data_IF_797707388104
#
_entry.id   IF_797707388104
#
_cell.length_a   1.000
_cell.length_b   1.000
_cell.length_c   1.000
_cell.angle_alpha   90.00
_cell.angle_beta   90.00
_cell.angle_gamma   90.00
#
_symmetry.space_group_name_H-M   'P 1'
#
loop_
_entity.id
_entity.type
_entity.pdbx_description
1 polymer ?
#
# COMPACT_ATOMS: atom_id res chain seq x y z
N UNK A 1 18.40 34.67 -8.15
CA UNK A 1 17.79 33.58 -8.25
C UNK A 1 16.16 33.35 -8.58
N UNK A 2 15.36 33.57 -10.14
CA UNK A 2 13.98 33.81 -10.21
C UNK A 2 13.38 32.29 -9.38
N UNK A 3 12.52 32.71 -8.36
CA UNK A 3 11.54 32.05 -7.55
C UNK A 3 10.42 31.76 -8.22
N UNK A 4 10.49 30.37 -8.78
CA UNK A 4 9.18 30.27 -9.49
C UNK A 4 8.12 29.69 -8.25
N UNK A 5 6.99 29.47 -8.85
CA UNK A 5 5.69 29.27 -8.00
C UNK A 5 6.06 27.43 -7.76
N UNK A 6 6.19 26.98 -6.16
CA UNK A 6 6.05 25.70 -5.79
C UNK A 6 4.58 25.11 -6.11
N UNK A 7 4.91 23.81 -7.14
CA UNK A 7 3.24 22.94 -6.90
C UNK A 7 3.32 22.60 -4.99
N UNK A 8 1.71 22.47 -5.68
CA UNK A 8 0.92 21.56 -3.82
C UNK A 8 1.61 20.22 -3.79
N UNK A 9 2.62 19.98 -3.68
CA UNK A 9 2.88 18.26 -3.45
C UNK A 9 2.03 17.17 -2.94
N UNK A 10 0.77 17.65 -1.96
CA UNK A 10 -0.21 16.87 -1.09
C UNK A 10 -1.23 16.46 -2.63
N UNK A 11 -1.60 17.69 -3.32
CA UNK A 11 -2.11 17.52 -4.52
C UNK A 11 -1.85 16.64 -5.87
N UNK A 12 -0.50 17.04 -6.00
CA UNK A 12 0.44 16.17 -7.04
C UNK A 12 0.41 14.82 -7.01
N UNK A 13 0.70 14.54 -5.15
CA UNK A 13 0.49 13.13 -4.71
C UNK A 13 -1.13 12.24 -4.60
N UNK A 14 -1.74 13.40 -5.03
CA UNK A 14 -3.26 12.56 -4.73
C UNK A 14 -3.84 11.99 -5.93
N UNK A 15 -3.43 12.68 -7.09
CA UNK A 15 -3.87 13.36 -8.61
C UNK A 15 -2.84 11.89 -9.72
N UNK A 16 -1.54 11.29 -8.78
CA UNK A 16 -0.67 10.46 -9.20
C UNK A 16 -1.12 8.79 -8.58
N UNK A 17 -2.47 8.62 -7.55
CA UNK A 17 -2.92 7.84 -7.20
C UNK A 17 -4.18 7.46 -8.63
N UNK A 18 -4.43 8.03 -9.63
CA UNK A 18 -5.43 7.72 -10.78
C UNK A 18 -4.49 7.34 -11.87
N UNK A 19 -4.56 6.16 -12.63
CA UNK A 19 -4.29 5.21 -13.61
C UNK A 19 -3.56 6.17 -14.54
N UNK A 20 -4.20 6.83 -14.86
CA UNK A 20 -4.20 7.50 -16.50
C UNK A 20 -2.83 9.56 -16.23
N UNK A 21 -2.70 8.95 -14.72
CA UNK A 21 -2.69 10.24 -14.32
C UNK A 21 -1.03 9.96 -13.97
N UNK A 22 -0.13 11.00 -15.16
CA UNK A 22 1.26 10.70 -14.96
C UNK A 22 2.24 12.10 -14.57
N UNK A 23 3.61 11.73 -14.07
CA UNK A 23 3.69 12.86 -13.10
C UNK A 23 4.46 13.85 -14.32
N UNK A 24 4.27 13.54 -15.42
CA UNK A 24 4.65 14.22 -16.75
C UNK A 24 3.75 15.47 -16.80
N UNK A 25 2.41 14.65 -17.49
CA UNK A 25 1.29 15.22 -17.25
C UNK A 25 0.96 16.18 -16.46
N UNK A 26 1.32 16.18 -15.01
CA UNK A 26 1.08 17.12 -13.97
C UNK A 26 2.33 18.08 -13.96
N UNK A 27 3.35 18.13 -14.82
CA UNK A 27 4.75 18.91 -14.93
C UNK A 27 3.97 19.54 -16.02
N UNK A 28 3.45 19.66 -17.06
CA UNK A 28 2.65 20.19 -18.53
C UNK A 28 2.09 20.81 -17.66
N UNK A 29 0.51 20.42 -17.07
CA UNK A 29 -0.38 21.39 -16.31
C UNK A 29 0.43 22.06 -15.60
N UNK A 30 1.45 21.98 -14.97
CA UNK A 30 2.02 22.94 -13.95
C UNK A 30 2.57 23.99 -14.56
N UNK A 31 3.17 23.77 -16.39
CA UNK A 31 3.52 24.82 -16.93
C UNK A 31 2.99 25.99 -17.28
N UNK A 32 1.75 25.31 -17.91
CA UNK A 32 0.57 25.98 -18.54
C UNK A 32 -0.27 26.94 -17.46
N UNK A 33 -0.04 26.82 -16.43
CA UNK A 33 -0.46 26.88 -14.92
C UNK A 33 0.50 28.34 -14.64
N UNK A 34 1.64 28.17 -15.01
CA UNK A 34 2.82 29.29 -14.85
C UNK A 34 3.69 29.87 -15.76
N UNK A 35 2.81 30.75 -16.72
CA UNK A 35 3.44 31.17 -17.98
C UNK A 35 4.90 32.07 -17.41
N UNK A 36 4.73 32.89 -16.17
CA UNK A 36 5.97 33.38 -15.94
C UNK A 36 6.96 32.74 -15.65
N UNK A 37 7.15 31.55 -15.59
CA UNK A 37 8.14 30.82 -15.58
C UNK A 37 8.10 29.70 -14.36
N UNK A 38 8.65 28.54 -14.83
CA UNK A 38 8.45 26.98 -14.03
C UNK A 38 9.46 26.50 -13.82
N UNK A 39 9.87 25.30 -13.07
CA UNK A 39 10.62 24.23 -13.29
C UNK A 39 10.87 23.69 -14.44
N UNK A 40 12.04 23.10 -14.37
CA UNK A 40 12.19 21.94 -15.78
C UNK A 40 11.72 20.94 -14.99
N UNK A 41 11.14 20.10 -16.00
CA UNK A 41 10.90 18.74 -15.51
C UNK A 41 11.84 17.78 -14.52
N UNK A 42 12.96 17.93 -14.74
CA UNK A 42 14.32 17.14 -13.81
C UNK A 42 13.69 17.80 -12.40
N UNK A 43 13.81 19.09 -12.62
CA UNK A 43 14.05 19.93 -11.41
C UNK A 43 12.67 19.55 -10.16
N UNK A 44 11.73 19.90 -10.94
CA UNK A 44 10.20 19.32 -10.45
C UNK A 44 9.96 17.61 -9.89
N UNK A 45 10.59 16.88 -10.85
CA UNK A 45 10.95 15.61 -10.68
C UNK A 45 11.51 15.34 -9.41
N UNK A 46 12.69 15.53 -9.05
CA UNK A 46 13.57 16.08 -7.70
C UNK A 46 12.85 16.40 -6.79
N UNK A 47 12.19 17.45 -6.71
CA UNK A 47 11.74 18.36 -5.69
C UNK A 47 10.86 17.46 -5.10
N UNK A 48 9.89 16.81 -6.29
CA UNK A 48 8.72 15.87 -5.33
C UNK A 48 9.33 14.92 -4.91
N UNK A 49 10.21 14.20 -5.57
CA UNK A 49 10.73 13.30 -4.82
C UNK A 49 11.41 13.25 -3.13
N UNK A 50 11.95 14.42 -2.82
CA UNK A 50 12.24 15.06 -1.57
C UNK A 50 11.48 15.29 -0.67
N UNK A 51 9.84 15.99 -1.14
CA UNK A 51 8.99 15.92 -0.68
C UNK A 51 8.06 14.58 -0.18
N UNK A 52 8.21 13.51 -1.06
CA UNK A 52 7.83 12.30 -0.91
C UNK A 52 8.53 11.73 0.37
N UNK A 53 10.16 12.29 0.64
CA UNK A 53 10.82 11.18 1.77
C UNK A 53 10.09 11.74 2.75
N UNK A 54 9.70 13.16 2.71
CA UNK A 54 9.07 13.82 4.23
C UNK A 54 8.11 13.18 4.46
N UNK A 55 6.85 12.81 3.68
CA UNK A 55 5.41 12.62 3.87
C UNK A 55 5.61 10.69 4.24
N UNK A 56 6.72 10.37 4.77
CA UNK A 56 6.59 8.55 4.86
C UNK A 56 5.58 8.85 6.42
N UNK A 57 4.28 8.22 6.06
CA UNK A 57 4.38 7.78 7.81
C UNK A 57 4.54 6.57 8.19
N UNK A 58 5.96 6.67 8.72
CA UNK A 58 6.46 5.38 9.56
C UNK A 58 5.48 4.72 11.03
N UNK A 59 4.53 4.09 10.38
CA UNK A 59 3.70 3.49 11.82
C UNK A 59 4.70 2.52 11.82
N UNK A 60 5.73 2.93 13.02
CA UNK A 60 6.72 2.40 14.16
C UNK A 60 5.78 1.36 14.97
N UNK A 61 4.82 0.68 15.01
CA UNK A 61 4.35 -0.19 15.75
C UNK A 61 5.27 -0.71 16.44
N UNK A 62 5.30 -0.48 17.88
CA UNK A 62 5.79 -1.08 19.24
C UNK A 62 5.57 -2.33 19.43
N UNK A 63 6.07 -3.51 19.33
CA UNK A 63 5.14 -5.16 19.43
C UNK A 63 5.87 -5.35 20.47
N UNK A 64 5.18 -5.64 21.83
CA UNK A 64 5.41 -6.21 23.33
C UNK A 64 5.02 -7.36 22.69
N UNK A 65 6.35 -8.62 23.27
CA UNK A 65 5.99 -9.68 22.83
C UNK A 65 5.25 -10.41 23.78
N UNK A 66 3.75 -10.72 23.03
CA UNK A 66 3.10 -11.61 24.13
C UNK A 66 1.87 -10.23 23.85
N UNK A 67 1.80 -9.46 23.54
CA UNK A 67 0.72 -8.25 23.82
C UNK A 67 -0.52 -8.16 22.31
N UNK A 68 0.13 -8.52 21.24
CA UNK A 68 -0.71 -8.17 20.37
C UNK A 68 -0.39 -9.69 19.00
N UNK A 69 -1.57 -10.32 18.83
CA UNK A 69 -2.00 -10.97 17.73
C UNK A 69 -2.86 -11.23 16.68
N UNK A 70 -1.79 -10.98 15.48
CA UNK A 70 -2.98 -10.73 14.30
C UNK A 70 -3.29 -11.47 13.57
N UNK A 71 -4.78 -11.41 13.26
CA UNK A 71 -5.15 -12.64 12.47
C UNK A 71 -5.69 -12.19 10.88
N UNK A 72 -5.59 -12.84 10.38
CA UNK A 72 -6.43 -12.41 8.72
C UNK A 72 -6.70 -14.36 8.20
N UNK A 73 -7.86 -13.95 7.52
CA UNK A 73 -8.41 -14.97 6.62
C UNK A 73 -7.47 -15.13 4.76
N UNK A 74 -6.86 -15.93 4.66
CA UNK A 74 -6.26 -16.12 3.56
C UNK A 74 -7.62 -16.09 2.43
N UNK A 75 -7.97 -15.22 1.72
CA UNK A 75 -8.56 -15.09 0.57
C UNK A 75 -9.70 -16.27 0.64
N UNK A 76 -10.20 -16.81 -0.75
CA UNK A 76 -11.09 -17.75 -1.03
C UNK A 76 -11.01 -18.87 0.37
N UNK A 77 -12.24 -19.70 -0.04
CA UNK A 77 -11.92 -20.98 0.34
C UNK A 77 -11.21 -22.19 -0.17
N UNK A 78 -10.64 -22.72 0.44
CA UNK A 78 -9.65 -23.97 -0.49
C UNK A 78 -10.95 -25.36 -0.33
N UNK A 79 -10.48 -26.45 -1.35
CA UNK A 79 -11.00 -27.47 -1.23
C UNK A 79 -9.83 -28.13 -0.68
N UNK A 80 -10.13 -29.33 0.46
CA UNK A 80 -9.42 -30.36 0.99
C UNK A 80 -9.84 -31.68 0.69
N UNK A 81 -9.65 -32.52 0.23
CA UNK A 81 -9.73 -34.18 -0.33
C UNK A 81 -9.40 -34.99 0.72
N UNK A 82 -10.41 -35.24 1.30
CA UNK A 82 -10.20 -36.97 2.15
C UNK A 82 -9.27 -37.47 1.19
N UNK A 83 -7.86 -38.64 1.67
CA UNK A 83 -7.74 -39.11 0.89
C UNK A 83 -8.00 -40.38 0.90
N UNK A 84 -8.87 -40.93 1.69
CA UNK A 84 -9.54 -42.60 2.07
C UNK A 84 -11.16 -42.25 1.65
N UNK A 85 -11.80 -41.49 1.27
CA UNK A 85 -12.93 -41.10 1.00
C UNK A 85 -13.38 -40.62 -0.25
N UNK A 86 -12.28 -39.92 -0.67
CA UNK A 86 -12.18 -39.00 -1.69
C UNK A 86 -13.48 -37.32 -1.83
N UNK A 87 -13.87 -37.47 -0.72
CA UNK A 87 -14.72 -36.52 -0.28
C UNK A 87 -13.88 -34.89 -0.41
N UNK A 88 -14.75 -33.67 -0.96
CA UNK A 88 -13.88 -32.66 -0.85
C UNK A 88 -14.68 -31.25 0.47
N UNK A 89 -14.20 -31.68 1.14
CA UNK A 89 -14.39 -30.31 2.35
C UNK A 89 -14.24 -28.98 1.91
N UNK A 90 -14.96 -28.01 2.14
CA UNK A 90 -14.77 -26.56 2.20
C UNK A 90 -13.93 -26.03 3.41
N UNK A 91 -12.50 -25.46 3.33
CA UNK A 91 -12.17 -24.69 4.60
C UNK A 91 -11.34 -23.74 4.04
N UNK A 92 -11.52 -22.78 5.05
CA UNK A 92 -10.78 -21.45 5.20
C UNK A 92 -9.68 -21.68 5.79
N UNK A 93 -8.36 -20.77 5.35
CA UNK A 93 -7.16 -20.90 6.22
C UNK A 93 -7.03 -19.19 6.81
N UNK A 94 -6.97 -19.52 8.05
CA UNK A 94 -6.68 -18.74 9.17
C UNK A 94 -5.22 -18.52 9.31
N UNK A 95 -4.43 -17.38 9.35
CA UNK A 95 -3.25 -17.24 9.72
C UNK A 95 -3.34 -16.16 10.92
N UNK A 96 -2.26 -16.45 11.75
CA UNK A 96 -2.48 -15.61 12.94
C UNK A 96 -0.22 -15.13 12.66
N UNK A 97 -0.08 -14.19 13.41
CA UNK A 97 0.97 -13.87 13.63
C UNK A 97 1.26 -13.37 14.74
N UNK A 98 2.18 -13.51 16.05
CA UNK A 98 2.50 -12.75 16.65
C UNK A 98 3.40 -11.08 16.31
N UNK A 99 3.37 -10.42 16.23
CA UNK A 99 3.77 -8.62 16.33
C UNK A 99 5.22 -8.59 16.30
N UNK A 100 5.92 -9.41 17.47
CA UNK A 100 7.17 -8.87 18.22
C UNK A 100 8.64 -10.39 17.60
N UNK A 101 7.64 -10.87 16.97
CA UNK A 101 8.80 -12.09 17.04
C UNK A 101 8.49 -12.77 15.38
N UNK A 102 7.41 -12.13 14.25
CA UNK A 102 6.91 -12.77 12.75
C UNK A 102 6.62 -13.54 13.41
N UNK A 103 6.26 -14.90 14.53
CA UNK A 103 6.02 -15.86 14.49
C UNK A 103 4.72 -16.27 14.24
N UNK A 104 4.53 -17.01 12.85
CA UNK A 104 3.45 -17.16 12.13
C UNK A 104 2.90 -18.73 12.55
N UNK A 105 1.38 -18.31 12.50
CA UNK A 105 0.82 -19.54 12.73
C UNK A 105 -0.64 -20.18 11.85
N UNK A 106 -0.69 -20.79 11.14
CA UNK A 106 -2.09 -21.39 9.94
C UNK A 106 -2.57 -22.92 10.70
N UNK A 107 -3.69 -22.69 9.76
CA UNK A 107 -4.47 -23.32 10.54
C UNK A 107 -5.81 -23.74 9.40
N UNK A 108 -6.62 -24.70 8.90
CA UNK A 108 -7.29 -24.81 8.41
C UNK A 108 -9.04 -24.36 9.21
N UNK A 109 -9.72 -23.66 8.94
CA UNK A 109 -11.33 -23.32 9.95
C UNK A 109 -12.27 -24.16 8.90
N UNK A 110 -12.74 -25.06 9.45
CA UNK A 110 -14.02 -25.97 8.98
C UNK A 110 -15.18 -24.54 8.59
N UNK A 111 -15.23 -24.59 7.55
CA UNK A 111 -16.78 -23.84 7.20
C UNK A 111 -18.31 -24.44 7.42
N UNK A 112 -18.30 -24.12 8.53
CA UNK A 112 -20.16 -24.72 8.73
C UNK A 112 -20.88 -25.42 7.39
N UNK A 113 -21.47 -26.04 7.16
CA UNK A 113 -22.54 -26.08 6.31
C UNK A 113 -23.18 -25.56 6.65
N UNK A 114 -24.41 -24.25 5.59
CA UNK A 114 -24.97 -23.60 5.31
C UNK A 114 -26.01 -24.35 6.00
#
# INVERSE_FOLDING_TARGET
MKKHSLPDWATVHRELRNKCVTLQLLWEEYCERNPGGFYSYNHYCRMYREWLKTTSPSMRQVHVAGEKLFVDYCGPTVGVTDPETGEIRTAQVIVAVLGASSYTWASEATVPAA
#
